data_IF_566430832730
#
_entry.id   IF_566430832730
#
_cell.length_a   1.000
_cell.length_b   1.000
_cell.length_c   1.000
_cell.angle_alpha   90.00
_cell.angle_beta   90.00
_cell.angle_gamma   90.00
#
_symmetry.space_group_name_H-M   'P 1'
#
loop_
_entity.id
_entity.type
_entity.pdbx_description
1 polymer ?
#
# COMPACT_ATOMS: atom_id res chain seq x y z
N UNK A 1 -40.91 39.17 -6.11
CA UNK A 1 -39.79 39.13 -6.68
C UNK A 1 -39.34 37.42 -6.94
N UNK A 2 -40.33 36.58 -8.11
CA UNK A 2 -39.68 35.40 -8.03
C UNK A 2 -38.40 35.23 -8.72
N UNK A 3 -37.33 34.58 -8.25
CA UNK A 3 -35.81 34.25 -8.55
C UNK A 3 -36.68 33.07 -10.34
N UNK A 4 -35.70 33.96 -11.33
CA UNK A 4 -35.33 32.97 -12.33
C UNK A 4 -34.87 31.31 -12.31
N UNK A 5 -35.98 30.42 -12.38
CA UNK A 5 -35.69 29.23 -12.58
C UNK A 5 -34.49 28.58 -13.19
N UNK A 6 -33.93 29.14 -14.52
CA UNK A 6 -32.15 29.38 -14.91
C UNK A 6 -31.63 29.51 -13.73
N UNK A 7 -31.64 30.52 -12.50
CA UNK A 7 -30.68 30.92 -12.10
C UNK A 7 -30.50 29.92 -11.13
N UNK A 8 -31.41 29.23 -10.41
CA UNK A 8 -31.60 27.90 -9.46
C UNK A 8 -30.75 26.75 -10.25
N UNK A 9 -30.71 26.78 -11.08
CA UNK A 9 -30.02 25.90 -12.29
C UNK A 9 -28.13 25.75 -11.83
N UNK A 10 -27.80 27.11 -12.48
CA UNK A 10 -26.61 27.35 -12.06
C UNK A 10 -26.08 26.96 -10.87
N UNK A 11 -27.30 27.50 -9.70
CA UNK A 11 -26.73 27.10 -8.03
C UNK A 11 -26.22 26.20 -7.94
N UNK A 12 -27.13 24.82 -8.86
CA UNK A 12 -27.37 24.21 -7.94
C UNK A 12 -26.30 23.08 -8.61
N UNK A 13 -25.52 23.64 -9.95
CA UNK A 13 -24.22 23.30 -10.96
C UNK A 13 -23.25 23.48 -10.47
N UNK A 14 -22.56 24.81 -9.70
CA UNK A 14 -21.76 24.95 -8.65
C UNK A 14 -21.79 24.24 -7.96
N UNK A 15 -22.84 23.87 -6.85
CA UNK A 15 -23.04 22.97 -5.90
C UNK A 15 -22.29 21.70 -6.15
N UNK A 16 -22.36 20.97 -7.43
CA UNK A 16 -22.21 19.97 -7.95
C UNK A 16 -20.92 19.38 -8.08
N UNK A 17 -20.10 20.51 -8.54
CA UNK A 17 -18.46 20.32 -9.09
C UNK A 17 -17.82 20.67 -7.53
N UNK A 18 -18.27 21.29 -6.61
CA UNK A 18 -17.50 21.64 -5.07
C UNK A 18 -17.87 20.09 -4.29
N UNK A 19 -17.93 19.28 -4.95
CA UNK A 19 -17.63 17.64 -4.30
C UNK A 19 -16.29 17.18 -4.86
N UNK A 20 -15.40 17.96 -4.72
CA UNK A 20 -14.24 17.05 -4.63
C UNK A 20 -14.05 15.57 -4.18
N UNK A 21 -14.40 14.70 -5.02
CA UNK A 21 -14.23 13.48 -4.09
C UNK A 21 -12.88 13.25 -3.23
N UNK A 22 -13.46 13.37 -2.19
CA UNK A 22 -12.05 13.40 -1.21
C UNK A 22 -11.75 11.98 -1.04
N UNK A 23 -12.06 10.68 -1.93
CA UNK A 23 -11.82 9.35 -1.58
C UNK A 23 -10.69 9.38 -3.14
N UNK A 24 -10.29 10.06 -3.74
CA UNK A 24 -9.08 9.92 -4.23
C UNK A 24 -7.77 9.76 -3.64
N UNK A 25 -7.22 9.74 -2.19
CA UNK A 25 -6.46 10.01 -1.78
C UNK A 25 -6.49 8.35 -1.28
N UNK A 26 -5.22 7.36 -2.01
CA UNK A 26 -5.15 6.20 -1.82
C UNK A 26 -4.83 6.48 -0.41
N UNK A 27 -5.62 6.22 0.25
CA UNK A 27 -5.04 6.20 2.21
C UNK A 27 -3.62 5.31 2.31
N UNK A 28 -2.80 6.05 2.54
CA UNK A 28 -1.19 5.59 2.82
C UNK A 28 -1.03 4.53 3.82
N UNK A 29 -2.07 4.68 4.88
CA UNK A 29 -2.30 3.31 5.44
C UNK A 29 -2.83 2.23 4.49
N UNK A 30 -3.83 2.16 3.79
CA UNK A 30 -4.05 0.82 2.85
C UNK A 30 -3.24 0.48 1.95
N UNK A 31 -2.05 1.05 1.53
CA UNK A 31 -1.20 1.28 0.67
C UNK A 31 0.10 0.32 1.38
N UNK A 32 0.42 0.75 2.53
CA UNK A 32 1.38 0.14 3.54
C UNK A 32 0.72 -1.37 3.85
N UNK A 33 -0.78 -1.56 3.83
CA UNK A 33 -1.21 -2.92 4.86
C UNK A 33 -0.85 -3.92 3.23
N UNK A 34 -0.88 -3.37 2.23
CA UNK A 34 -1.03 -4.16 0.73
C UNK A 34 0.21 -4.33 0.87
N UNK A 35 1.55 -3.78 1.04
CA UNK A 35 2.76 -3.87 1.13
C UNK A 35 3.27 -4.64 1.85
N UNK A 36 2.58 -4.73 3.09
CA UNK A 36 3.17 -5.71 4.45
C UNK A 36 2.27 -7.22 3.83
N UNK A 37 1.17 -7.28 3.24
CA UNK A 37 0.64 -8.36 3.15
C UNK A 37 1.58 -8.79 1.69
N UNK A 38 1.97 -8.11 0.75
CA UNK A 38 2.77 -8.69 -0.62
C UNK A 38 4.03 -9.13 -0.21
N UNK A 39 4.93 -8.91 1.45
CA UNK A 39 5.76 -9.50 1.49
C UNK A 39 5.16 -10.90 2.57
N UNK A 40 4.53 -10.69 3.37
CA UNK A 40 3.83 -12.28 3.58
C UNK A 40 3.74 -13.23 2.71
N UNK A 41 3.04 -12.45 1.54
CA UNK A 41 2.57 -13.65 0.19
C UNK A 41 4.44 -14.50 -0.67
N UNK A 42 5.56 -13.26 0.25
CA UNK A 42 6.34 -13.65 -1.22
C UNK A 42 7.16 -14.41 0.53
N UNK A 43 7.20 -14.19 1.51
CA UNK A 43 7.34 -15.47 2.22
C UNK A 43 6.54 -16.59 2.15
N UNK A 44 5.75 -16.40 2.38
CA UNK A 44 4.78 -18.06 1.80
C UNK A 44 5.20 -18.74 0.51
N UNK A 45 5.41 -17.91 -0.47
CA UNK A 45 5.99 -18.50 -1.59
C UNK A 45 7.12 -18.84 -1.65
N UNK A 46 8.42 -18.45 -0.80
CA UNK A 46 9.30 -18.61 -0.43
C UNK A 46 9.48 -20.28 0.44
N UNK A 47 9.00 -20.24 1.04
CA UNK A 47 8.51 -21.28 2.00
C UNK A 47 7.49 -23.04 1.37
N UNK A 48 6.91 -22.41 0.38
CA UNK A 48 6.60 -23.13 -0.53
C UNK A 48 7.17 -23.99 -1.76
N UNK A 49 8.03 -23.25 -2.00
CA UNK A 49 9.47 -23.69 -2.75
C UNK A 49 10.30 -24.30 -2.24
N UNK A 50 10.57 -23.63 -1.33
CA UNK A 50 11.90 -24.68 0.01
C UNK A 50 10.80 -26.31 0.06
N UNK A 51 9.95 -26.02 0.29
CA UNK A 51 9.07 -27.38 0.25
C UNK A 51 9.10 -28.44 -0.70
N UNK A 52 8.91 -27.78 -1.92
CA UNK A 52 8.40 -28.51 -2.99
C UNK A 52 10.18 -29.42 -3.66
N UNK A 53 11.18 -28.24 -3.21
CA UNK A 53 12.47 -28.67 -3.01
C UNK A 53 12.67 -30.08 -2.50
N UNK A 54 12.87 -30.01 -0.73
CA UNK A 54 12.76 -31.13 -0.06
C UNK A 54 12.33 -32.21 -0.27
N UNK A 55 10.68 -31.93 -0.81
CA UNK A 55 9.89 -33.33 -1.27
C UNK A 55 10.48 -33.78 -2.51
N UNK A 56 11.46 -33.17 -2.96
CA UNK A 56 11.50 -33.70 -4.52
C UNK A 56 10.70 -33.64 -5.78
N UNK A 57 9.90 -32.73 -5.45
CA UNK A 57 8.86 -32.26 -6.34
C UNK A 57 9.31 -30.97 -7.49
N UNK A 58 9.95 -30.06 -6.69
CA UNK A 58 10.67 -29.28 -7.58
C UNK A 58 12.08 -29.74 -8.47
N UNK A 59 11.93 -29.39 -9.27
CA UNK A 59 13.04 -30.00 -10.44
C UNK A 59 13.82 -28.92 -10.74
N UNK A 60 13.90 -27.48 -10.38
CA UNK A 60 14.85 -26.02 -10.22
C UNK A 60 15.10 -25.57 -8.90
N UNK A 61 15.82 -25.89 -8.57
CA UNK A 61 16.65 -25.20 -7.39
C UNK A 61 16.65 -23.72 -7.67
N UNK A 62 17.22 -22.84 -8.38
CA UNK A 62 17.21 -21.56 -8.71
C UNK A 62 15.46 -21.00 -8.93
N UNK A 63 14.43 -21.71 -8.83
CA UNK A 63 13.15 -21.21 -8.38
C UNK A 63 13.21 -20.65 -6.99
N UNK A 64 13.52 -21.54 -6.60
CA UNK A 64 13.37 -21.59 -5.00
C UNK A 64 14.55 -20.67 -4.09
N UNK A 65 15.53 -20.73 -5.10
CA UNK A 65 16.97 -19.80 -4.41
C UNK A 65 16.48 -18.03 -4.82
N UNK A 66 16.00 -18.11 -5.78
CA UNK A 66 15.32 -16.86 -6.14
C UNK A 66 14.20 -16.39 -5.59
N UNK A 67 12.87 -17.44 -5.34
CA UNK A 67 12.09 -16.83 -4.38
C UNK A 67 12.54 -16.44 -3.02
N UNK A 68 13.06 -17.47 -1.74
CA UNK A 68 14.15 -17.08 -1.19
C UNK A 68 14.67 -15.78 -0.91
N UNK A 69 15.52 -15.35 -1.83
CA UNK A 69 16.10 -14.01 -2.27
C UNK A 69 15.14 -12.68 -2.01
N UNK A 70 13.80 -13.01 -2.97
CA UNK A 70 13.11 -11.91 -3.50
C UNK A 70 12.26 -11.51 -2.01
N UNK A 71 12.28 -13.15 -1.16
CA UNK A 71 11.73 -12.53 -0.12
C UNK A 71 12.17 -12.07 0.94
N UNK A 72 13.41 -12.19 1.22
CA UNK A 72 14.44 -11.50 1.84
C UNK A 72 14.89 -10.54 1.22
N UNK A 73 14.74 -9.58 0.31
CA UNK A 73 15.13 -8.53 -0.17
C UNK A 73 13.57 -7.60 0.33
N UNK A 74 12.74 -8.21 -0.11
CA UNK A 74 11.23 -7.51 0.70
C UNK A 74 11.06 -6.96 1.92
N UNK A 75 11.37 -8.16 2.58
CA UNK A 75 11.74 -8.15 3.84
C UNK A 75 12.61 -6.96 4.55
N UNK A 76 13.67 -6.73 3.98
CA UNK A 76 14.91 -5.70 4.47
C UNK A 76 14.35 -4.26 4.10
N UNK A 77 13.56 -3.87 3.12
CA UNK A 77 12.79 -2.63 2.12
C UNK A 77 11.30 -2.53 3.35
N UNK A 78 10.94 -3.51 3.92
CA UNK A 78 9.76 -3.42 4.66
C UNK A 78 10.31 -2.92 5.90
N UNK A 79 11.69 -3.61 6.72
CA UNK A 79 12.01 -2.97 7.71
C UNK A 79 12.38 -1.30 7.63
N UNK A 80 13.10 -1.32 6.61
CA UNK A 80 13.66 0.58 5.99
C UNK A 80 12.00 1.75 6.32
N UNK A 81 11.61 0.97 5.44
CA UNK A 81 9.86 2.26 5.62
C UNK A 81 9.19 1.85 6.70
N UNK A 82 9.50 1.08 7.58
CA UNK A 82 8.85 1.02 9.23
C UNK A 82 9.93 1.85 10.34
N UNK A 83 11.23 1.80 9.87
CA UNK A 83 11.91 2.56 10.56
C UNK A 83 11.69 4.30 10.25
N UNK A 84 11.84 4.01 8.96
CA UNK A 84 11.49 5.75 8.58
C UNK A 84 10.17 6.07 8.61
N UNK A 85 9.13 5.42 8.58
CA UNK A 85 7.62 5.48 9.33
C UNK A 85 7.78 6.15 10.82
N UNK A 86 8.57 5.63 11.37
CA UNK A 86 8.85 5.72 13.13
C UNK A 86 9.41 6.99 13.01
N UNK A 87 10.48 7.10 12.52
CA UNK A 87 11.05 8.30 12.39
C UNK A 87 10.76 10.15 12.14
N UNK A 88 9.71 10.02 11.01
CA UNK A 88 8.66 10.87 10.43
C UNK A 88 7.56 11.01 11.70
N UNK A 89 7.34 10.07 12.60
CA UNK A 89 6.47 10.15 13.62
C UNK A 89 7.23 10.80 14.83
N UNK A 90 8.29 10.84 15.17
CA UNK A 90 8.94 10.88 16.29
C UNK A 90 8.96 12.73 15.76
N UNK A 91 9.25 13.03 14.10
CA UNK A 91 9.84 14.23 13.67
C UNK A 91 8.51 15.33 13.94
N UNK A 92 7.41 14.87 14.37
CA UNK A 92 6.39 15.62 13.83
C UNK A 92 6.00 15.73 15.81
N UNK A 93 6.27 14.64 16.64
CA UNK A 93 5.98 15.23 18.02
C UNK A 93 7.14 16.17 18.11
N UNK A 94 8.33 16.16 18.10
CA UNK A 94 9.51 17.26 17.79
C UNK A 94 9.17 18.41 17.51
N UNK A 95 8.50 18.50 16.64
CA UNK A 95 7.92 20.11 15.78
C UNK A 95 6.70 20.87 16.62
N UNK A 96 5.78 19.80 17.45
CA UNK A 96 4.42 20.71 18.17
C UNK A 96 5.29 20.58 19.72
N UNK A 97 6.39 20.56 20.13
CA UNK A 97 6.77 20.94 21.28
C UNK A 97 7.22 21.89 21.55
#
# INVERSE_FOLDING_TARGET
>A
MKINPAAQAYLNQIQKHNGVNGNEKADFGTMLKDALNRVNELQVRADEANRQLVTGEAEDIHSVLLAAEEARLALELTVQVRNKLLDAYQELNRMQL
#
